data_IF_710688393653
#
_entry.id   IF_710688393653
#
_cell.length_a   1.000
_cell.length_b   1.000
_cell.length_c   1.000
_cell.angle_alpha   90.00
_cell.angle_beta   90.00
_cell.angle_gamma   90.00
#
_symmetry.space_group_name_H-M   'P 1'
#
loop_
_entity.id
_entity.type
_entity.pdbx_description
1 polymer ?
#
# COMPACT_ATOMS: atom_id res chain seq x y z
N UNK A 1 20.32 46.20 -20.72
CA UNK A 1 20.06 44.87 -20.31
C UNK A 1 19.93 43.79 -20.53
N UNK A 2 20.47 43.18 -19.41
CA UNK A 2 19.62 41.61 -19.21
C UNK A 2 20.82 40.42 -18.74
N UNK A 3 21.44 40.88 -17.95
CA UNK A 3 22.19 39.76 -17.23
C UNK A 3 21.91 39.65 -15.72
N UNK A 4 20.56 40.13 -15.21
CA UNK A 4 20.36 40.24 -13.92
C UNK A 4 19.11 38.95 -14.13
N UNK A 5 18.30 38.96 -15.58
CA UNK A 5 17.01 37.88 -15.31
C UNK A 5 17.84 36.54 -15.48
N UNK A 6 18.60 36.34 -16.61
CA UNK A 6 19.17 34.72 -16.17
C UNK A 6 19.69 34.12 -14.92
N UNK A 7 20.13 35.45 -13.60
CA UNK A 7 20.72 35.12 -12.67
C UNK A 7 19.45 35.03 -11.64
N UNK A 8 18.45 35.55 -11.77
CA UNK A 8 17.28 35.35 -11.27
C UNK A 8 16.62 34.19 -11.24
N UNK A 9 16.63 34.01 -12.60
CA UNK A 9 16.12 32.44 -13.21
C UNK A 9 17.29 31.06 -12.64
N UNK A 10 18.10 31.66 -12.65
CA UNK A 10 19.26 30.13 -11.83
C UNK A 10 19.42 30.34 -10.89
N UNK A 11 18.77 31.17 -9.55
CA UNK A 11 18.72 31.56 -8.12
C UNK A 11 17.36 30.74 -8.07
N UNK A 12 15.88 31.07 -8.71
CA UNK A 12 14.45 30.11 -8.66
C UNK A 12 15.01 28.85 -9.14
N UNK A 13 15.86 28.50 -9.17
CA UNK A 13 16.36 26.76 -9.12
C UNK A 13 15.82 25.96 -8.42
N UNK A 14 13.97 25.20 -9.14
CA UNK A 14 13.69 24.29 -8.87
C UNK A 14 11.97 24.75 -7.62
N UNK A 15 12.08 25.71 -7.54
CA UNK A 15 10.82 26.27 -6.59
C UNK A 15 9.45 25.75 -7.26
N UNK A 16 8.86 24.42 -7.58
CA UNK A 16 7.59 23.75 -8.35
C UNK A 16 6.62 24.80 -7.40
N UNK A 17 5.65 25.65 -8.22
CA UNK A 17 4.38 26.13 -7.57
C UNK A 17 3.62 25.30 -6.44
N UNK A 18 3.10 25.62 -5.38
CA UNK A 18 2.31 24.59 -4.60
C UNK A 18 1.51 23.59 -5.34
N UNK A 19 0.59 24.03 -6.30
CA UNK A 19 -0.14 23.14 -6.60
C UNK A 19 -0.01 21.75 -6.85
N UNK A 20 1.37 21.87 -7.68
CA UNK A 20 1.89 20.90 -8.77
C UNK A 20 2.23 19.91 -7.50
N UNK A 21 2.86 20.37 -6.64
CA UNK A 21 3.67 19.52 -5.23
C UNK A 21 2.09 18.71 -4.61
N UNK A 22 0.71 19.34 -4.19
CA UNK A 22 -0.12 18.85 -3.71
C UNK A 22 -0.58 17.69 -4.41
N UNK A 23 -1.11 17.91 -5.85
CA UNK A 23 -1.41 17.15 -6.49
C UNK A 23 -1.41 15.51 -6.04
N UNK A 24 -0.07 14.93 -6.10
CA UNK A 24 0.68 13.37 -6.14
C UNK A 24 -0.01 13.18 -4.50
N UNK A 25 -0.09 14.31 -3.16
CA UNK A 25 -0.40 14.07 -2.30
C UNK A 25 -1.51 13.93 -2.08
N UNK A 26 -2.48 14.48 -2.46
CA UNK A 26 -4.10 14.28 -2.75
C UNK A 26 -4.25 13.36 -3.77
N UNK A 27 -3.57 13.01 -4.56
CA UNK A 27 -4.28 11.67 -5.37
C UNK A 27 -3.22 10.66 -4.80
N UNK A 28 -2.50 10.58 -3.84
CA UNK A 28 -2.06 9.03 -2.57
C UNK A 28 -3.20 9.20 -1.78
N UNK A 29 -3.82 10.56 -1.41
CA UNK A 29 -4.76 10.33 0.39
C UNK A 29 -5.94 9.54 -0.32
N UNK A 30 -6.45 9.72 -1.30
CA UNK A 30 -7.64 8.96 -2.03
C UNK A 30 -7.53 7.31 -2.35
N UNK A 31 -6.32 7.51 -3.25
CA UNK A 31 -6.02 6.29 -4.14
C UNK A 31 -5.67 5.03 -3.34
N UNK A 32 -5.02 5.32 -1.71
CA UNK A 32 -4.89 4.37 -0.82
C UNK A 32 -5.94 3.50 -0.32
N UNK A 33 -7.29 4.34 0.18
CA UNK A 33 -8.47 4.14 1.02
C UNK A 33 -8.92 3.14 -0.13
N UNK A 34 -9.09 3.77 -1.18
CA UNK A 34 -9.97 3.11 -2.69
C UNK A 34 -9.21 1.75 -2.95
N UNK A 35 -7.50 1.45 -3.06
CA UNK A 35 -7.33 0.52 -3.29
C UNK A 35 -7.43 -0.46 -2.02
N UNK A 36 -7.18 -0.32 -0.51
CA UNK A 36 -7.06 -1.02 0.35
C UNK A 36 -8.88 -2.03 0.48
N UNK A 37 -9.95 -0.67 0.24
CA UNK A 37 -10.84 -1.15 0.53
C UNK A 37 -11.98 -1.68 -0.55
N UNK A 38 -12.11 -0.94 -1.82
CA UNK A 38 -12.67 -1.36 -2.49
C UNK A 38 -12.47 -1.60 -3.67
N UNK A 39 -10.65 -1.94 -3.91
CA UNK A 39 -10.23 -3.10 -5.01
C UNK A 39 -10.55 -4.04 -5.13
N UNK A 40 -10.84 -4.62 -4.19
CA UNK A 40 -11.71 -6.50 -4.13
C UNK A 40 -12.77 -6.69 -3.54
N UNK A 41 -13.35 -5.47 -3.84
CA UNK A 41 -15.27 -5.67 -3.94
C UNK A 41 -15.81 -4.98 -2.09
N UNK A 42 -14.97 -4.76 -1.13
CA UNK A 42 -15.18 -5.05 0.23
C UNK A 42 -16.42 -3.62 0.66
N UNK A 43 -16.92 -2.61 -0.69
CA UNK A 43 -17.92 -1.99 -0.52
C UNK A 43 -18.58 -1.56 -2.01
N UNK A 44 -19.84 -1.27 -1.92
CA UNK A 44 -20.45 -1.31 -2.73
C UNK A 44 -21.15 -0.37 -2.99
N UNK A 45 -21.16 0.34 -4.44
CA UNK A 45 -22.56 1.95 -4.15
C UNK A 45 -21.49 2.72 -3.97
N UNK A 46 -23.01 3.51 -3.09
CA UNK A 46 -22.81 4.90 -2.35
C UNK A 46 -21.99 4.93 -1.56
N UNK A 47 -21.65 3.58 -0.90
CA UNK A 47 -20.33 3.04 0.57
C UNK A 47 -19.17 3.14 0.53
N UNK A 48 -18.53 3.09 -1.27
CA UNK A 48 -17.55 3.13 -2.08
C UNK A 48 -16.81 4.90 -1.53
N UNK A 49 -17.62 5.58 -1.65
CA UNK A 49 -16.92 7.35 -1.27
C UNK A 49 -17.13 7.42 -0.06
N UNK A 50 -18.10 7.08 0.38
CA UNK A 50 -17.47 7.21 2.04
C UNK A 50 -16.68 6.61 2.91
N UNK A 51 -16.50 5.23 2.21
CA UNK A 51 -15.65 4.69 3.14
C UNK A 51 -13.93 5.56 2.70
N UNK A 52 -14.25 5.71 1.45
CA UNK A 52 -12.67 6.48 0.53
C UNK A 52 -12.19 7.62 1.43
N UNK A 53 -13.55 8.61 1.39
CA UNK A 53 -13.88 9.99 2.10
C UNK A 53 -12.88 9.98 3.59
N UNK A 54 -14.01 8.66 4.67
CA UNK A 54 -13.47 8.52 5.81
C UNK A 54 -12.23 8.13 5.66
N UNK A 55 -11.56 6.86 5.29
CA UNK A 55 -10.38 6.52 5.47
C UNK A 55 -9.13 7.19 4.94
N UNK A 56 -9.25 8.36 4.42
CA UNK A 56 -8.62 9.02 3.48
C UNK A 56 -7.40 9.73 4.77
N UNK A 57 -7.72 9.82 5.65
CA UNK A 57 -7.27 10.71 6.56
C UNK A 57 -6.03 9.33 7.04
N UNK A 58 -6.97 8.07 7.39
CA UNK A 58 -5.67 6.95 8.44
C UNK A 58 -5.10 6.63 6.90
N UNK A 59 -4.99 5.79 5.71
CA UNK A 59 -4.68 5.08 5.05
C UNK A 59 -4.01 6.03 4.02
N UNK A 60 -4.51 6.79 3.50
CA UNK A 60 -3.39 7.69 2.86
C UNK A 60 -2.43 8.75 3.59
N UNK A 61 -2.79 8.77 4.84
CA UNK A 61 -1.75 9.76 5.30
C UNK A 61 -0.75 8.81 5.58
N UNK A 62 -1.07 7.53 6.14
CA UNK A 62 0.18 6.61 6.27
C UNK A 62 0.74 5.84 4.75
N UNK A 63 0.18 6.14 3.76
CA UNK A 63 0.97 6.07 2.17
C UNK A 63 1.54 7.08 2.46
N UNK A 64 1.19 8.37 2.60
CA UNK A 64 2.04 9.91 2.30
C UNK A 64 3.43 9.77 3.09
N UNK A 65 3.14 9.90 4.72
CA UNK A 65 4.13 9.76 5.39
C UNK A 65 5.07 8.50 5.35
N UNK A 66 5.02 7.37 4.98
CA UNK A 66 5.86 6.05 4.75
C UNK A 66 6.47 6.85 3.62
N UNK A 67 5.65 7.14 2.20
CA UNK A 67 6.80 7.35 1.16
C UNK A 67 7.20 8.52 1.30
N UNK A 68 6.63 9.83 2.20
CA UNK A 68 7.90 10.75 2.42
C UNK A 68 8.82 10.49 3.50
N UNK A 69 8.94 9.31 4.07
CA UNK A 69 9.84 9.02 4.82
C UNK A 69 10.53 8.10 4.40
N UNK A 70 10.84 7.40 3.64
CA UNK A 70 11.45 6.72 2.37
C UNK A 70 12.32 7.59 1.45
N UNK A 71 11.67 8.56 0.76
CA UNK A 71 12.20 9.87 -0.32
C UNK A 71 13.07 10.76 0.36
N UNK A 72 12.69 11.06 1.90
CA UNK A 72 13.67 11.78 2.76
C UNK A 72 15.05 11.36 3.16
N UNK A 73 14.88 10.24 3.04
CA UNK A 73 15.98 9.72 3.79
C UNK A 73 16.95 8.66 2.53
N UNK A 74 16.86 8.78 1.49
CA UNK A 74 17.11 8.14 0.84
C UNK A 74 17.13 6.46 0.70
N UNK A 75 15.84 6.26 1.18
CA UNK A 75 15.18 4.74 0.94
C UNK A 75 14.94 4.53 -0.26
N UNK A 76 14.94 2.93 -0.74
CA UNK A 76 14.21 2.59 -1.62
C UNK A 76 13.01 2.14 -1.22
N UNK A 77 12.48 1.07 -2.04
CA UNK A 77 11.28 0.31 -1.80
C UNK A 77 11.44 -0.86 -0.78
N UNK A 78 12.48 -1.52 -1.11
CA UNK A 78 12.48 -1.97 0.32
C UNK A 78 12.52 -1.88 2.36
N UNK A 79 13.10 -0.42 1.90
CA UNK A 79 12.05 0.39 2.95
C UNK A 79 11.08 0.75 2.84
N UNK A 80 10.00 1.08 1.97
CA UNK A 80 8.71 1.16 2.23
C UNK A 80 8.09 0.06 2.09
N UNK A 81 8.25 -1.20 1.65
CA UNK A 81 8.04 -2.26 2.34
C UNK A 81 7.85 -2.71 3.62
N UNK A 82 9.02 -2.48 4.26
CA UNK A 82 9.66 -2.54 5.63
C UNK A 82 7.97 -1.63 6.38
N UNK A 83 8.35 -0.36 6.40
CA UNK A 83 7.18 0.61 6.44
C UNK A 83 5.99 0.17 6.77
N UNK A 84 5.62 -0.20 5.17
CA UNK A 84 4.17 -0.80 5.39
C UNK A 84 3.99 -1.94 5.67
N UNK A 85 4.51 -2.97 6.08
CA UNK A 85 4.59 -4.30 6.84
C UNK A 85 4.25 -3.85 8.15
N UNK A 86 4.90 -2.63 9.00
CA UNK A 86 4.74 -2.05 10.25
C UNK A 86 3.36 -1.31 10.53
N UNK A 87 3.21 -0.73 9.17
CA UNK A 87 1.95 -0.02 9.39
C UNK A 87 0.98 -0.96 9.43
N UNK A 88 0.92 -2.24 8.45
CA UNK A 88 -0.43 -3.13 8.74
C UNK A 88 -0.57 -3.72 10.05
N UNK A 89 0.70 -3.87 10.96
CA UNK A 89 0.58 -4.49 12.19
C UNK A 89 0.19 -3.36 13.17
N UNK A 90 0.72 -2.09 13.09
CA UNK A 90 -0.02 -1.09 13.84
C UNK A 90 -1.10 -0.93 13.54
N UNK A 91 -2.04 -1.10 12.18
CA UNK A 91 -3.69 -0.44 12.34
C UNK A 91 -4.33 -2.01 12.41
N UNK A 92 -3.95 -3.29 12.59
CA UNK A 92 -4.30 -4.62 12.45
C UNK A 92 -4.43 -4.80 13.84
N UNK A 93 -3.40 -4.86 14.99
CA UNK A 93 -3.02 -4.70 16.11
C UNK A 93 -3.43 -3.58 16.73
N UNK A 94 -3.27 -2.53 16.84
CA UNK A 94 -3.10 -1.06 17.90
C UNK A 94 -4.54 -0.10 17.30
N UNK A 95 -4.62 0.12 16.27
CA UNK A 95 -5.85 0.89 15.75
C UNK A 95 -7.03 -0.05 16.03
N UNK A 96 -7.27 -0.88 14.99
CA UNK A 96 -8.72 -1.23 14.87
C UNK A 96 -8.77 -2.50 15.64
N UNK A 97 -7.66 -3.38 16.14
CA UNK A 97 -7.46 -4.49 16.78
C UNK A 97 -7.65 -5.72 16.06
N UNK A 98 -8.55 -5.79 14.67
CA UNK A 98 -8.61 -7.04 13.92
C UNK A 98 -7.50 -8.12 14.11
N UNK A 99 -6.65 -8.23 14.65
CA UNK A 99 -5.70 -9.22 14.82
C UNK A 99 -5.96 -9.93 15.39
N UNK A 100 -6.79 -9.48 17.14
CA UNK A 100 -6.76 -10.10 17.97
C UNK A 100 -8.19 -10.33 18.60
N UNK A 101 -9.53 -9.49 18.01
CA UNK A 101 -10.28 -9.53 17.93
C UNK A 101 -11.50 -10.87 17.03
N UNK A 102 -11.71 -12.18 17.92
CA UNK A 102 -12.36 -12.97 16.85
C UNK A 102 -13.44 -12.81 16.11
N UNK A 103 -14.19 -12.03 16.81
CA UNK A 103 -15.08 -11.75 16.26
C UNK A 103 -15.49 -10.51 15.39
N UNK A 104 -13.95 -9.93 14.89
CA UNK A 104 -14.10 -8.59 13.87
C UNK A 104 -14.96 -8.41 12.91
N UNK A 105 -15.08 -9.51 12.37
CA UNK A 105 -15.78 -9.79 11.10
C UNK A 105 -17.39 -10.10 11.42
N UNK A 106 -17.89 -10.28 12.66
CA UNK A 106 -18.95 -10.95 13.02
C UNK A 106 -20.56 -10.01 12.56
N UNK A 107 -20.23 -8.68 12.09
CA UNK A 107 -21.18 -8.02 11.75
C UNK A 107 -21.29 -7.17 10.59
N UNK A 108 -20.50 -8.47 9.72
CA UNK A 108 -20.41 -8.03 8.25
C UNK A 108 -20.39 -9.57 7.26
N UNK A 109 -20.89 -9.26 6.43
CA UNK A 109 -21.32 -10.53 5.41
C UNK A 109 -20.05 -11.79 5.20
N UNK A 110 -19.11 -11.43 5.85
CA UNK A 110 -18.08 -12.27 6.18
C UNK A 110 -18.02 -13.25 7.09
N UNK A 111 -18.96 -12.98 7.86
CA UNK A 111 -19.10 -13.54 9.62
C UNK A 111 -19.05 -15.27 9.63
N UNK A 112 -19.78 -15.69 8.59
CA UNK A 112 -19.43 -17.32 8.37
C UNK A 112 -18.40 -17.93 7.79
N UNK A 113 -17.62 -16.81 6.65
CA UNK A 113 -16.70 -17.23 5.91
C UNK A 113 -15.37 -17.13 6.68
N UNK A 114 -15.14 -16.28 8.18
CA UNK A 114 -13.99 -15.79 8.53
C UNK A 114 -13.46 -16.86 8.84
N UNK A 115 -13.45 -17.93 9.24
CA UNK A 115 -13.02 -19.24 10.24
C UNK A 115 -11.55 -18.74 10.85
N UNK A 116 -11.77 -17.76 11.46
CA UNK A 116 -10.92 -17.43 12.17
C UNK A 116 -10.11 -17.79 13.56
N UNK A 117 -11.26 -19.13 13.87
CA UNK A 117 -10.77 -20.01 15.15
C UNK A 117 -9.73 -21.57 14.29
N UNK A 118 -10.05 -21.61 12.72
CA UNK A 118 -9.55 -22.69 12.26
C UNK A 118 -8.18 -22.54 12.28
N UNK A 119 -7.34 -21.48 12.57
CA UNK A 119 -5.77 -20.89 12.32
C UNK A 119 -5.44 -20.19 13.38
N UNK A 120 -6.49 -20.13 15.04
CA UNK A 120 -6.14 -19.82 15.97
C UNK A 120 -4.45 -20.32 16.36
N UNK A 121 -3.63 -19.40 16.71
CA UNK A 121 -2.51 -19.20 17.87
C UNK A 121 -2.41 -19.13 19.26
N UNK A 122 -3.21 -19.88 20.20
CA UNK A 122 -3.92 -20.10 21.23
C UNK A 122 -3.42 -18.76 22.18
N UNK A 123 -1.37 -18.82 22.09
CA UNK A 123 -0.60 -18.41 22.93
C UNK A 123 -0.28 -17.05 22.68
N UNK A 124 -0.87 -16.33 21.49
CA UNK A 124 -1.41 -14.76 20.87
C UNK A 124 -2.07 -14.48 20.74
N UNK A 125 -3.14 -15.67 20.74
CA UNK A 125 -4.43 -15.15 20.40
C UNK A 125 -4.67 -14.49 19.08
N UNK A 126 -4.32 -14.81 17.99
CA UNK A 126 -4.53 -14.05 16.94
C UNK A 126 -5.21 -15.60 16.09
N UNK A 127 -5.66 -15.24 14.76
CA UNK A 127 -5.76 -16.35 13.28
C UNK A 127 -4.38 -15.42 12.68
N UNK A 128 -3.50 -16.90 12.18
CA UNK A 128 -2.55 -16.72 11.21
C UNK A 128 -3.17 -16.57 10.17
N UNK A 129 -4.09 -16.96 9.34
CA UNK A 129 -4.80 -16.43 8.04
C UNK A 129 -5.39 -15.23 8.33
N UNK A 130 -5.72 -14.61 9.06
CA UNK A 130 -6.48 -13.39 9.17
C UNK A 130 -5.09 -12.38 9.30
N UNK A 131 -4.07 -12.57 9.89
CA UNK A 131 -2.96 -12.27 10.37
C UNK A 131 -1.82 -12.14 8.61
N UNK A 132 -2.16 -12.64 8.13
CA UNK A 132 -1.66 -12.89 6.51
C UNK A 132 -2.42 -12.07 5.88
N UNK A 133 -3.30 -12.09 5.77
CA UNK A 133 -4.65 -11.44 5.11
C UNK A 133 -4.85 -9.93 5.38
N UNK A 134 -4.65 -9.59 6.28
CA UNK A 134 -4.32 -8.01 7.19
C UNK A 134 -3.53 -7.46 6.77
N UNK A 135 -2.29 -8.12 7.18
CA UNK A 135 -0.66 -7.34 7.12
C UNK A 135 -0.75 -7.62 5.81
N UNK A 136 -0.80 -8.42 4.80
CA UNK A 136 -0.69 -8.48 3.25
C UNK A 136 -1.32 -7.55 2.94
N UNK A 137 -2.60 -7.28 2.60
CA UNK A 137 -3.88 -6.65 1.97
C UNK A 137 -3.04 -4.96 2.60
N UNK A 138 -3.10 -4.76 3.81
CA UNK A 138 -2.32 -3.10 4.30
C UNK A 138 -0.65 -3.24 3.20
N UNK A 139 -0.06 -3.95 2.99
CA UNK A 139 1.47 -3.65 2.49
C UNK A 139 1.01 -3.83 0.35
N UNK A 140 0.15 -4.74 0.65
CA UNK A 140 -0.05 -4.77 -1.55
C UNK A 140 -0.77 -3.57 -1.63
N UNK A 141 -2.14 -3.58 -1.31
CA UNK A 141 -3.13 -2.47 -1.33
C UNK A 141 -2.99 -1.61 -0.82
N UNK A 142 -2.99 -0.83 0.54
CA UNK A 142 -2.65 0.33 1.17
C UNK A 142 -2.21 1.20 0.61
N UNK A 143 -1.07 0.80 0.91
CA UNK A 143 0.89 1.51 0.47
C UNK A 143 1.26 1.25 -0.67
N UNK A 144 2.11 -0.37 -1.13
CA UNK A 144 2.61 -0.78 -1.86
C UNK A 144 2.00 -0.07 -3.68
N UNK A 145 1.10 -0.25 -3.83
CA UNK A 145 0.57 -0.47 -4.80
C UNK A 145 -0.33 1.41 -5.48
N UNK A 146 -0.60 1.82 -4.72
CA UNK A 146 -1.43 3.30 -4.50
C UNK A 146 0.14 4.01 -5.00
N UNK A 147 0.98 4.11 -3.96
CA UNK A 147 2.40 4.80 -3.95
C UNK A 147 3.26 4.12 -5.52
N UNK A 148 3.40 3.34 -6.13
CA UNK A 148 3.51 2.90 -7.45
C UNK A 148 2.88 3.48 -8.46
N UNK A 149 1.57 3.11 -8.37
CA UNK A 149 0.58 3.53 -9.11
C UNK A 149 0.97 5.39 -9.30
N UNK A 150 0.64 6.25 -8.31
CA UNK A 150 1.02 7.51 -8.35
C UNK A 150 2.51 8.22 -8.40
N UNK A 151 3.43 7.35 -8.39
CA UNK A 151 4.66 7.81 -8.29
C UNK A 151 5.03 7.47 -9.97
N UNK A 152 4.22 6.39 -10.79
CA UNK A 152 4.43 6.24 -12.21
C UNK A 152 3.78 7.57 -13.21
N UNK A 153 2.55 8.03 -12.66
CA UNK A 153 2.39 9.36 -13.53
C UNK A 153 3.54 10.64 -13.35
N UNK A 154 4.86 10.42 -12.50
CA UNK A 154 5.41 11.60 -12.13
C UNK A 154 6.51 11.76 -13.45
N UNK A 155 7.38 12.48 -13.41
CA UNK A 155 8.73 12.40 -13.96
C UNK A 155 9.49 11.68 -13.01
N UNK A 156 10.68 11.29 -13.51
CA UNK A 156 11.98 10.42 -12.38
C UNK A 156 12.39 11.15 -11.68
N UNK A 157 12.92 12.28 -11.75
CA UNK A 157 13.01 13.47 -11.11
C UNK A 157 12.51 13.78 -9.60
N UNK A 158 11.00 13.66 -9.93
CA UNK A 158 9.80 14.30 -9.10
C UNK A 158 9.50 12.73 -8.15
N UNK A 159 9.68 11.83 -8.58
CA UNK A 159 9.32 10.39 -8.26
C UNK A 159 10.19 10.41 -7.24
N UNK A 160 11.72 10.51 -7.26
CA UNK A 160 12.75 10.62 -6.37
C UNK A 160 12.57 11.45 -5.14
N UNK A 161 11.69 12.90 -5.14
CA UNK A 161 11.98 13.73 -4.43
C UNK A 161 10.92 13.48 -2.97
N UNK A 162 11.14 14.50 -1.94
CA UNK A 162 10.15 14.62 -1.48
C UNK A 162 9.09 15.97 -1.90
N UNK A 163 7.96 15.42 -1.88
CA UNK A 163 6.77 16.62 -2.17
C UNK A 163 6.28 17.47 -0.93
N UNK A 164 6.45 16.86 0.47
CA UNK A 164 5.82 18.17 1.51
C UNK A 164 7.34 18.71 2.11
N UNK A 165 6.69 20.48 2.59
CA UNK A 165 7.70 20.36 3.61
C UNK A 165 7.26 19.96 5.14
N UNK A 166 7.90 20.30 6.00
CA UNK A 166 7.48 19.83 7.39
C UNK A 166 6.34 20.60 7.58
N UNK A 167 6.01 21.85 7.43
CA UNK A 167 4.36 21.91 7.94
C UNK A 167 3.09 21.04 6.91
N UNK A 168 3.79 20.54 6.25
CA UNK A 168 2.41 19.80 5.36
C UNK A 168 2.82 18.20 5.50
N UNK A 169 3.95 18.03 6.31
CA UNK A 169 4.36 16.48 7.33
C UNK A 169 3.37 16.64 8.27
N UNK A 170 3.48 17.72 9.46
CA UNK A 170 3.16 17.92 10.26
C UNK A 170 1.63 17.70 10.28
N UNK A 171 0.76 17.93 9.04
CA UNK A 171 -0.68 18.49 8.81
C UNK A 171 -1.24 16.49 8.48
N UNK A 172 -0.31 16.02 7.62
CA UNK A 172 -0.61 15.11 7.22
C UNK A 172 -0.59 13.80 8.22
N UNK A 173 0.67 14.05 9.57
CA UNK A 173 0.61 13.53 11.05
C UNK A 173 -0.73 13.22 11.59
N UNK A 174 -1.32 14.51 12.09
CA UNK A 174 -2.59 15.08 12.61
C UNK A 174 -3.64 14.56 11.73
N UNK A 175 -3.82 15.06 10.89
CA UNK A 175 -4.79 13.89 9.85
C UNK A 175 -4.78 12.41 9.98
N UNK A 176 -3.67 11.53 10.21
CA UNK A 176 -3.56 10.06 10.39
C UNK A 176 -3.60 9.97 11.34
N UNK A 177 -3.21 10.72 12.59
CA UNK A 177 -3.89 10.31 14.19
C UNK A 177 -4.73 10.33 14.21
N UNK A 178 -5.68 11.89 13.81
CA UNK A 178 -6.83 11.90 14.18
C UNK A 178 -8.03 10.36 13.13
N UNK A 179 -7.81 10.31 11.98
CA UNK A 179 -8.36 8.98 11.52
C UNK A 179 -8.03 7.94 11.88
N UNK A 180 -7.16 7.42 12.89
CA UNK A 180 -6.58 6.09 13.42
C UNK A 180 -7.64 6.27 14.81
N UNK A 181 -7.32 7.40 15.52
CA UNK A 181 -8.36 7.59 16.98
C UNK A 181 -9.47 7.31 16.52
N UNK A 182 -10.37 7.48 15.16
CA UNK A 182 -11.74 7.40 14.90
C UNK A 182 -12.20 5.99 14.51
N UNK A 183 -11.14 5.26 14.07
CA UNK A 183 -11.58 3.57 13.69
C UNK A 183 -11.23 3.20 14.60
N UNK A 184 -9.82 3.50 15.70
CA UNK A 184 -10.25 2.88 17.24
C UNK A 184 -11.30 2.98 17.83
N UNK A 185 -11.91 4.41 17.71
CA UNK A 185 -12.78 4.62 18.52
C UNK A 185 -14.43 3.84 18.16
N UNK A 186 -14.59 4.21 16.54
CA UNK A 186 -15.90 2.86 15.97
C UNK A 186 -15.13 1.82 16.24
N UNK A 187 -14.22 0.84 16.01
CA UNK A 187 -14.06 -0.48 16.33
C UNK A 187 -13.93 -0.59 17.74
N UNK A 188 -13.07 -0.79 18.67
CA UNK A 188 -13.02 -0.47 20.32
C UNK A 188 -13.93 0.14 20.92
N UNK A 189 -13.97 1.07 20.93
CA UNK A 189 -15.42 1.62 21.40
C UNK A 189 -16.94 1.01 21.00
N UNK A 190 -17.01 1.08 19.90
CA UNK A 190 -18.63 0.48 19.57
C UNK A 190 -18.41 -1.17 19.36
N UNK A 191 -17.91 -1.69 19.13
CA UNK A 191 -17.75 -3.23 19.25
C UNK A 191 -17.38 -3.41 20.77
N UNK A 192 -16.41 -2.76 21.74
CA UNK A 192 -16.38 -3.67 23.25
C UNK A 192 -15.48 -4.15 23.10
N UNK A 193 -14.33 -4.43 22.28
CA UNK A 193 -13.71 -5.15 22.32
C UNK A 193 -11.84 -4.22 22.28
N UNK A 194 -11.30 -4.99 23.56
CA UNK A 194 -9.80 -4.42 23.71
C UNK A 194 -8.73 -5.29 23.70
N UNK A 195 -7.78 -5.33 23.08
CA UNK A 195 -6.90 -6.34 23.26
C UNK A 195 -6.16 -6.10 24.19
N UNK A 196 -5.97 -7.65 25.21
CA UNK A 196 -4.97 -7.56 26.29
C UNK A 196 -3.54 -6.59 26.34
N UNK A 197 -3.26 -6.17 27.26
CA UNK A 197 -1.90 -5.04 27.35
C UNK A 197 -0.59 -6.02 26.76
N UNK A 198 -0.27 -7.75 27.16
CA UNK A 198 0.50 -8.10 26.13
C UNK A 198 0.59 -8.24 24.62
N UNK A 199 -0.49 -8.22 24.60
CA UNK A 199 -0.92 -8.46 22.58
C UNK A 199 -0.47 -7.29 22.20
N UNK A 200 -0.83 -5.50 22.78
CA UNK A 200 -1.00 -4.59 22.71
C UNK A 200 0.90 -3.97 22.82
N UNK A 201 1.29 -4.39 23.76
CA UNK A 201 2.97 -4.26 23.72
C UNK A 201 3.57 -5.36 22.99
N UNK A 202 3.16 -6.65 22.29
CA UNK A 202 3.84 -7.12 21.61
C UNK A 202 3.84 -6.49 19.67
N UNK A 203 2.39 -6.49 19.70
CA UNK A 203 2.08 -5.48 18.07
C UNK A 203 3.06 -4.17 18.13
N UNK A 204 3.06 -3.11 19.34
CA UNK A 204 4.02 -2.12 19.56
C UNK A 204 5.42 -2.48 18.99
N UNK A 205 6.00 -3.73 19.43
CA UNK A 205 7.52 -3.90 19.57
C UNK A 205 7.10 -4.66 18.79
N UNK A 206 7.10 -5.34 17.88
CA UNK A 206 6.89 -5.51 16.25
C UNK A 206 7.10 -4.50 14.87
N UNK A 207 6.04 -3.78 15.34
CA UNK A 207 5.98 -2.31 14.56
C UNK A 207 7.85 -1.48 14.59
N UNK A 208 7.70 -1.44 16.13
CA UNK A 208 8.93 -1.01 16.56
C UNK A 208 10.25 -1.35 15.72
N UNK A 209 10.80 -3.05 16.00
CA UNK A 209 11.21 -3.80 15.01
C UNK A 209 11.45 -3.62 13.55
N UNK A 210 10.19 -3.26 13.05
CA UNK A 210 10.04 -3.10 11.39
C UNK A 210 10.89 -1.88 11.15
N UNK A 211 10.15 -0.73 11.84
CA UNK A 211 10.91 0.38 11.57
C UNK A 211 12.36 0.51 11.69
N UNK A 212 12.85 -0.18 12.78
CA UNK A 212 14.00 -0.10 13.15
C UNK A 212 15.01 -1.07 11.99
N UNK A 213 14.42 -1.97 11.40
CA UNK A 213 14.54 -2.32 10.36
C UNK A 213 14.76 -1.56 8.59
N UNK A 214 13.90 -0.56 9.15
CA UNK A 214 13.41 -0.16 7.81
C UNK A 214 14.40 1.00 7.71
N UNK A 215 14.67 1.44 9.44
CA UNK A 215 15.88 3.01 9.07
C UNK A 215 17.70 2.52 9.28
N UNK A 216 17.30 0.79 8.41
CA UNK A 216 18.97 0.63 8.83
C UNK A 216 19.38 1.67 6.92
N UNK A 217 20.54 1.65 7.24
CA UNK A 217 21.73 2.49 6.10
C UNK A 217 21.63 0.99 4.69
N UNK A 218 21.44 -0.18 5.08
CA UNK A 218 21.75 -1.17 3.61
C UNK A 218 20.27 -0.82 3.04
N UNK A 219 19.36 0.03 3.13
CA UNK A 219 18.24 0.07 2.31
C UNK A 219 18.05 1.55 1.45
N UNK A 220 19.31 2.51 2.06
CA UNK A 220 19.38 3.65 1.24
C UNK A 220 20.09 3.27 -0.06
N UNK A 221 19.37 3.95 -1.11
CA UNK A 221 20.12 3.69 -2.39
C UNK A 221 21.49 4.20 -2.76
N UNK A 222 22.29 3.42 -2.84
CA UNK A 222 23.69 3.48 -3.68
C UNK A 222 23.70 3.51 -5.00
N UNK A 223 24.39 4.22 -5.46
CA UNK A 223 25.11 3.83 -7.17
C UNK A 223 25.61 2.87 -7.00
N UNK A 224 25.07 1.35 -7.11
CA UNK A 224 26.61 0.33 -7.10
C UNK A 224 26.34 0.36 -8.22
N UNK A 225 27.45 -0.20 -9.21
CA UNK A 225 27.55 -1.09 -10.41
C UNK A 225 26.97 -2.41 -9.95
N UNK A 226 25.98 -2.59 -10.34
CA UNK A 226 25.12 -3.99 -10.48
C UNK A 226 24.61 -4.68 -12.12
N UNK A 227 25.14 -5.78 -11.92
CA UNK A 227 24.95 -6.11 -13.38
C UNK A 227 23.42 -5.95 -13.79
N UNK A 228 23.25 -5.89 -15.31
CA UNK A 228 21.85 -6.12 -15.87
C UNK A 228 21.38 -7.39 -15.63
N UNK A 229 20.17 -7.32 -15.45
CA UNK A 229 19.55 -8.39 -15.60
C UNK A 229 18.35 -9.11 -15.10
N UNK A 230 17.58 -7.82 -14.98
CA UNK A 230 16.39 -7.99 -14.13
C UNK A 230 14.92 -8.75 -15.32
N UNK A 231 14.71 -8.65 -14.67
CA UNK A 231 13.18 -9.80 -15.58
C UNK A 231 12.16 -8.53 -16.23
N UNK A 232 11.52 -9.10 -17.57
CA UNK A 232 10.50 -8.33 -18.01
C UNK A 232 9.81 -7.85 -17.24
N UNK A 233 8.73 -6.95 -17.57
CA UNK A 233 7.86 -6.47 -16.15
C UNK A 233 6.56 -7.30 -15.82
N UNK A 234 6.28 -8.27 -17.28
CA UNK A 234 5.50 -9.21 -17.16
C UNK A 234 5.63 -9.95 -16.08
N UNK A 235 7.02 -10.51 -15.82
CA UNK A 235 7.17 -11.73 -15.07
C UNK A 235 7.04 -11.31 -13.52
N UNK A 236 7.34 -10.39 -12.87
CA UNK A 236 7.17 -9.87 -11.61
C UNK A 236 5.66 -9.44 -11.19
N UNK A 237 4.56 -9.06 -12.33
CA UNK A 237 3.52 -8.72 -12.03
C UNK A 237 2.35 -10.03 -11.93
N UNK A 238 3.17 -10.95 -12.90
CA UNK A 238 2.05 -12.07 -13.09
C UNK A 238 2.64 -13.11 -11.20
N UNK A 239 3.55 -12.98 -11.35
CA UNK A 239 4.67 -13.54 -9.94
C UNK A 239 3.51 -13.17 -8.66
N UNK A 240 3.10 -11.82 -8.53
CA UNK A 240 2.52 -10.84 -7.37
C UNK A 240 1.30 -11.31 -8.16
N UNK A 241 0.23 -11.31 -9.04
CA UNK A 241 -1.00 -11.97 -9.50
C UNK A 241 -1.49 -13.26 -9.11
N UNK A 242 -0.48 -14.42 -9.01
CA UNK A 242 -0.45 -15.55 -8.55
C UNK A 242 -0.62 -15.97 -7.46
N UNK A 243 0.63 -15.13 -6.67
CA UNK A 243 0.89 -15.20 -5.35
C UNK A 243 -0.21 -14.95 -4.59
N UNK A 244 -1.12 -13.42 -4.89
CA UNK A 244 -1.94 -12.28 -4.76
C UNK A 244 -2.98 -13.62 -4.37
N UNK A 245 -4.05 -13.76 -5.82
CA UNK A 245 -5.10 -15.14 -5.78
C UNK A 245 -4.97 -15.92 -5.10
N UNK A 246 -3.49 -16.36 -4.73
CA UNK A 246 -3.01 -17.96 -4.39
C UNK A 246 -3.58 -18.04 -2.60
N UNK A 247 -2.49 -16.90 -2.22
CA UNK A 247 -2.75 -16.57 -0.90
C UNK A 247 -4.36 -16.42 -0.12
N UNK A 248 -5.04 -15.99 -1.27
CA UNK A 248 -6.32 -15.47 -1.08
C UNK A 248 -7.33 -16.95 -0.62
N UNK A 249 -7.12 -17.77 -1.21
CA UNK A 249 -7.62 -18.56 -2.07
C UNK A 249 -7.58 -20.07 -1.01
N UNK A 250 -6.27 -20.10 -0.46
CA UNK A 250 -5.91 -21.18 0.22
C UNK A 250 -6.97 -20.67 1.82
N UNK A 251 -6.85 -21.79 2.65
CA UNK A 251 -7.23 -21.83 3.95
C UNK A 251 -6.92 -22.97 4.45
N UNK A 252 -7.09 -22.38 6.15
CA UNK A 252 -6.47 -23.49 7.12
C UNK A 252 -5.37 -23.39 7.13
N UNK A 253 -4.42 -24.73 8.42
CA UNK A 253 -3.43 -24.10 8.44
C UNK A 253 -2.30 -24.49 7.56
N UNK A 254 -3.11 -25.73 6.35
CA UNK A 254 -1.69 -26.22 5.24
C UNK A 254 -1.92 -24.99 4.09
N UNK A 255 -2.95 -23.96 4.10
CA UNK A 255 -3.23 -22.73 3.29
C UNK A 255 -1.94 -21.59 3.81
N UNK A 256 -2.32 -21.71 5.28
CA UNK A 256 -1.11 -20.52 5.92
C UNK A 256 0.63 -21.07 6.05
N UNK A 257 0.98 -22.40 5.70
CA UNK A 257 2.16 -22.71 5.55
C UNK A 257 2.09 -22.43 4.19
N UNK A 258 1.64 -22.61 3.01
CA UNK A 258 1.73 -22.52 1.84
C UNK A 258 1.76 -21.07 1.68
N UNK A 259 1.27 -20.21 1.97
CA UNK A 259 1.02 -18.69 2.11
C UNK A 259 2.21 -18.24 2.33
N UNK A 260 2.57 -18.56 3.88
CA UNK A 260 4.30 -18.02 4.66
C UNK A 260 5.23 -18.53 3.67
N UNK A 261 5.20 -19.59 2.81
CA UNK A 261 6.17 -20.22 1.69
C UNK A 261 6.28 -19.52 0.70
N UNK A 262 5.03 -18.92 0.06
CA UNK A 262 5.09 -18.20 -1.26
C UNK A 262 5.00 -16.70 -1.47
N UNK A 263 4.95 -16.26 -0.09
CA UNK A 263 5.07 -15.48 0.26
C UNK A 263 6.46 -14.78 0.51
N UNK A 264 7.62 -15.66 1.39
CA UNK A 264 8.63 -15.42 1.30
C UNK A 264 9.44 -15.77 0.28
N UNK A 265 8.79 -16.82 -0.62
CA UNK A 265 9.96 -16.70 -2.23
C UNK A 265 9.66 -15.37 -3.08
N UNK A 266 8.15 -15.04 -2.37
CA UNK A 266 8.16 -13.31 -3.81
C UNK A 266 8.79 -12.62 -3.15
N UNK A 267 8.97 -12.18 -1.47
CA UNK A 267 9.25 -11.31 -1.25
C UNK A 267 11.12 -11.34 -1.71
N UNK A 268 11.97 -12.54 -1.56
CA UNK A 268 12.80 -12.99 -1.86
C UNK A 268 13.56 -12.73 -3.35
N UNK A 269 12.44 -13.40 -4.35
CA UNK A 269 12.76 -12.88 -5.82
C UNK A 269 12.60 -11.74 -5.73
N UNK A 270 11.76 -10.49 -5.73
CA UNK A 270 11.48 -9.05 -6.12
C UNK A 270 13.01 -8.68 -5.34
N UNK A 271 13.29 -8.99 -3.83
CA UNK A 271 14.27 -8.28 -2.85
C UNK A 271 15.70 -8.63 -4.50
N UNK A 272 15.57 -9.48 -4.78
CA UNK A 272 17.04 -10.20 -5.76
C UNK A 272 17.04 -9.49 -7.03
N UNK A 273 15.66 -9.03 -7.80
CA UNK A 273 15.83 -8.40 -8.70
C UNK A 273 15.60 -7.34 -8.82
N UNK A 274 15.37 -6.51 -8.02
CA UNK A 274 15.47 -5.01 -7.63
C UNK A 274 17.36 -4.72 -7.36
N UNK A 275 18.03 -5.70 -7.02
CA UNK A 275 19.41 -5.45 -7.00
C UNK A 275 19.96 -5.08 -8.61
N UNK A 276 19.18 -5.41 -9.45
CA UNK A 276 19.75 -4.99 -10.96
C UNK A 276 19.51 -3.67 -11.15
N UNK A 277 20.97 -3.32 -12.13
CA UNK A 277 20.91 -1.87 -12.63
C UNK A 277 19.66 -1.75 -13.57
N UNK A 278 19.15 -2.77 -14.33
CA UNK A 278 18.00 -2.29 -15.01
C UNK A 278 16.31 -2.52 -14.58
N UNK A 279 15.87 -2.91 -13.13
CA UNK A 279 14.77 -2.79 -12.41
C UNK A 279 14.61 -1.34 -12.38
N UNK A 280 13.54 -0.94 -12.51
CA UNK A 280 13.15 0.44 -12.90
C UNK A 280 10.95 -0.10 -12.76
N UNK A 281 10.50 1.59 -13.06
CA UNK A 281 9.18 1.73 -12.45
C UNK A 281 8.40 1.20 -12.84
N UNK A 282 9.00 0.74 -14.45
CA UNK A 282 7.91 -0.57 -14.83
C UNK A 282 7.60 -1.63 -13.91
N UNK A 283 8.71 -2.91 -13.82
CA UNK A 283 8.76 -3.70 -12.96
C UNK A 283 7.80 -3.22 -11.65
N UNK A 284 8.20 -2.15 -11.23
CA UNK A 284 7.87 -2.04 -9.85
C UNK A 284 6.04 -1.24 -10.09
N UNK A 285 5.99 -1.20 -11.29
CA UNK A 285 4.50 -0.66 -11.56
C UNK A 285 3.76 -2.26 -11.78
N UNK A 286 4.08 -3.02 -12.76
CA UNK A 286 4.23 -4.40 -12.81
C UNK A 286 3.67 -5.29 -11.21
N UNK A 287 4.50 -4.89 -10.78
CA UNK A 287 4.81 -5.50 -9.64
C UNK A 287 3.14 -5.21 -8.98
N UNK A 288 2.90 -3.91 -8.81
CA UNK A 288 1.96 -3.38 -8.38
C UNK A 288 0.09 -3.65 -8.61
N UNK A 289 0.42 -3.72 -10.10
CA UNK A 289 -0.76 -3.84 -10.98
C UNK A 289 -0.98 -5.34 -11.05
N UNK A 290 0.45 -6.41 -10.86
CA UNK A 290 -0.39 -7.67 -10.24
C UNK A 290 -1.12 -7.80 -8.91
N UNK A 291 -0.97 -7.16 -8.03
CA UNK A 291 -1.87 -7.25 -6.44
C UNK A 291 -3.23 -6.79 -6.85
N UNK A 292 -3.61 -5.25 -7.45
CA UNK A 292 -3.99 -4.76 -7.75
C UNK A 292 -5.55 -5.43 -8.57
N UNK A 293 -4.79 -5.55 -9.66
CA UNK A 293 -5.67 -6.96 -10.36
C UNK A 293 -6.07 -7.87 -10.08
N UNK A 294 -5.38 -8.55 -9.07
CA UNK A 294 -5.73 -9.50 -8.04
C UNK A 294 -7.06 -9.62 -7.25
N UNK A 295 -6.89 -8.08 -6.75
CA UNK A 295 -8.01 -7.56 -5.93
C UNK A 295 -9.39 -7.34 -6.70
N UNK A 296 -8.84 -7.05 -7.92
CA UNK A 296 -10.25 -6.40 -8.68
C UNK A 296 -10.71 -8.03 -9.61
N UNK A 297 -10.21 -8.87 -9.41
CA UNK A 297 -10.52 -10.36 -9.45
C UNK A 297 -11.47 -10.78 -8.57
N UNK A 298 -10.86 -10.74 -7.61
CA UNK A 298 -11.55 -11.52 -6.08
C UNK A 298 -12.51 -10.38 -5.68
N UNK A 299 -13.11 -8.99 -6.17
CA UNK A 299 -14.14 -8.50 -6.46
C UNK A 299 -15.57 -9.20 -6.73
N UNK A 300 -15.27 -10.16 -7.49
CA UNK A 300 -16.26 -10.85 -8.02
C UNK A 300 -16.89 -12.40 -7.66
N UNK A 301 -15.89 -12.60 -6.73
CA UNK A 301 -16.10 -13.71 -5.98
C UNK A 301 -16.22 -13.85 -4.03
N UNK A 302 -16.15 -12.45 -3.46
CA UNK A 302 -16.62 -12.23 -2.58
C UNK A 302 -17.51 -11.61 -2.04
N UNK A 303 -18.62 -11.44 -0.91
CA UNK A 303 -19.54 -10.40 -0.75
C UNK A 303 -18.68 -8.90 -0.24
N UNK A 304 -19.66 -8.07 -0.65
CA UNK A 304 -19.06 -6.82 0.28
C UNK A 304 -19.46 -6.73 1.98
N UNK A 305 -18.52 -5.93 2.67
CA UNK A 305 -19.21 -5.98 4.30
C UNK A 305 -20.44 -5.63 4.56
N UNK A 306 -21.11 -4.62 3.81
CA UNK A 306 -22.38 -4.36 4.01
C UNK A 306 -23.55 -5.07 3.12
N UNK A 307 -24.35 -5.33 3.42
CA UNK A 307 -25.69 -6.23 2.09
C UNK A 307 -25.79 -5.36 1.11
N UNK A 308 -25.39 -6.10 0.00
CA UNK A 308 -25.85 -5.39 -1.10
C UNK A 308 -26.68 -5.87 -2.35
N UNK A 309 -27.92 -5.38 -3.01
CA UNK A 309 -28.11 -6.54 -4.08
C UNK A 309 -26.71 -6.97 -4.98
N UNK A 310 -27.46 -8.51 -5.52
CA UNK A 310 -26.41 -8.96 -6.81
C UNK A 310 -26.09 -7.78 -7.87
N UNK A 311 -26.97 -7.18 -8.10
CA UNK A 311 -26.68 -5.98 -9.23
C UNK A 311 -25.68 -4.80 -8.66
N UNK A 312 -25.94 -4.46 -8.02
CA UNK A 312 -24.98 -3.42 -6.90
C UNK A 312 -23.49 -3.73 -7.39
N UNK A 313 -23.45 -4.48 -6.06
CA UNK A 313 -22.04 -5.29 -6.00
C UNK A 313 -21.52 -5.92 -7.80
N UNK A 314 -22.05 -6.08 -8.62
CA UNK A 314 -21.49 -6.18 -9.59
C UNK A 314 -21.30 -4.86 -10.45
N UNK A 315 -22.28 -3.88 -10.46
CA UNK A 315 -21.59 -2.47 -11.09
C UNK A 315 -20.77 -2.02 -10.54
N UNK A 316 -21.05 -2.19 -8.79
CA UNK A 316 -19.76 -1.93 -8.05
C UNK A 316 -17.99 -2.49 -8.57
N UNK A 317 -18.31 -3.96 -8.83
CA UNK A 317 -17.15 -4.32 -9.42
C UNK A 317 -16.56 -3.85 -10.90
N UNK A 318 -17.48 -3.99 -11.49
CA UNK A 318 -17.18 -3.14 -12.87
C UNK A 318 -16.18 -2.04 -12.79
N UNK A 319 -16.99 -0.77 -11.92
CA UNK A 319 -16.62 0.30 -12.27
C UNK A 319 -15.26 0.68 -11.32
N UNK A 320 -15.13 -0.75 -10.20
CA UNK A 320 -13.31 -0.75 -10.05
C UNK A 320 -12.92 -1.54 -11.07
N UNK A 321 -13.18 -2.62 -11.91
CA UNK A 321 -12.27 -3.01 -12.50
C UNK A 321 -11.84 -2.11 -13.97
N UNK A 322 -12.66 -1.23 -13.92
CA UNK A 322 -12.86 -0.18 -15.01
C UNK A 322 -11.60 0.73 -14.91
N UNK A 323 -11.95 1.04 -13.32
CA UNK A 323 -10.75 2.40 -12.84
C UNK A 323 -9.61 1.71 -12.54
N UNK A 324 -9.17 0.45 -12.38
CA UNK A 324 -7.73 -0.48 -12.24
C UNK A 324 -7.29 -0.17 -13.47
N UNK A 325 -7.98 -0.64 -14.78
CA UNK A 325 -7.45 -0.41 -16.21
C UNK A 325 -6.69 0.90 -16.33
N UNK A 326 -7.53 1.75 -16.18
CA UNK A 326 -7.41 3.26 -16.23
C UNK A 326 -6.48 3.65 -15.73
N UNK A 327 -6.25 3.52 -14.63
CA UNK A 327 -5.12 4.19 -13.85
C UNK A 327 -3.56 3.54 -14.39
N UNK A 328 -3.80 2.14 -14.51
CA UNK A 328 -2.59 1.02 -14.49
C UNK A 328 -2.65 1.62 -16.33
N UNK A 329 -3.61 1.44 -17.47
CA UNK A 329 -3.06 1.78 -18.40
C UNK A 329 -2.62 3.47 -18.80
N UNK A 330 -3.01 4.32 -18.13
CA UNK A 330 -2.41 5.29 -17.61
C UNK A 330 -1.00 5.65 -16.94
N UNK A 331 -0.87 5.10 -15.81
CA UNK A 331 0.47 4.75 -15.38
C UNK A 331 1.69 4.15 -16.44
N UNK A 332 1.31 3.07 -16.85
CA UNK A 332 1.98 2.63 -18.38
C UNK A 332 2.35 3.45 -18.94
N UNK A 333 1.17 4.04 -19.72
CA UNK A 333 2.26 5.09 -20.72
C UNK A 333 2.93 6.06 -20.38
N UNK A 334 2.16 6.65 -19.19
CA UNK A 334 3.22 7.82 -18.22
C UNK A 334 4.93 7.09 -18.68
N UNK A 335 5.02 6.01 -17.78
CA UNK A 335 6.32 5.82 -17.50
C UNK A 335 7.06 5.54 -19.05
N UNK A 336 6.07 5.36 -19.73
CA UNK A 336 7.20 4.48 -21.16
C UNK A 336 7.36 6.06 -21.81
N UNK A 337 6.37 7.08 -22.05
CA UNK A 337 6.99 8.50 -22.15
C UNK A 337 8.27 8.70 -21.82
N UNK A 338 8.29 8.54 -20.62
CA UNK A 338 9.35 9.54 -20.03
C UNK A 338 10.97 8.61 -20.10
N UNK A 339 10.63 7.16 -20.52
CA UNK A 339 11.89 6.56 -20.57
C UNK A 339 12.30 6.40 -22.10
N UNK A 340 11.40 7.23 -23.03
CA UNK A 340 11.67 7.44 -24.25
C UNK A 340 12.10 8.22 -24.90
N UNK A 341 12.16 9.64 -24.14
CA UNK A 341 13.31 10.94 -23.71
C UNK A 341 14.69 10.84 -23.72
N UNK A 342 15.56 10.83 -24.88
CA UNK A 342 16.87 10.49 -24.18
C UNK A 342 17.44 11.57 -23.46
N UNK A 343 18.20 10.84 -22.40
CA UNK A 343 18.67 11.98 -21.76
C UNK A 343 20.04 13.14 -22.47
N UNK A 344 19.50 14.46 -22.32
CA UNK A 344 20.67 15.32 -23.24
C UNK A 344 21.76 14.85 -22.80
N UNK A 345 22.88 14.48 -23.39
CA UNK A 345 24.17 14.36 -23.11
C UNK A 345 24.43 15.70 -22.63
N UNK A 346 24.82 16.23 -21.50
CA UNK A 346 25.28 17.71 -20.54
C UNK A 346 26.42 17.55 -20.44
#
# INVERSE_FOLDING_TARGET
MTTHGAERAALDGGRQPMPRRLVPVVALLFLAPWAAECSWGGFAGTDMLGVVVVLAPMYGGAAVLIREAARRTGGGWPMIVLLAAGFGVLQAGLVDQSLFNPDYLADTEFAELSAADRTRVPVLGISAQQAISFVGNHVALTICAPIAIVESYLAPTRRLRPWLRVPGLVVVAVLYLLGSLLVFADDSGRKGFLASPGQLVGAAAVVLALVVLAALPRWRRRPLPAPAGAPRPTRPGLLVLLVYLGVSMLSGWIGVAVSVVVVAALVWMLARWSGHADWGQRQVLASAAGALVGAAVLAYLVPPYSPASPTQALISDVIVSLLAIAMLTGAYARVRRHESVPAYPG
#
